data_IF_696195350870
#
_entry.id   IF_696195350870
#
_cell.length_a   1.000
_cell.length_b   1.000
_cell.length_c   1.000
_cell.angle_alpha   90.00
_cell.angle_beta   90.00
_cell.angle_gamma   90.00
#
_symmetry.space_group_name_H-M   'P 1'
#
loop_
_entity.id
_entity.type
_entity.pdbx_description
1 polymer ?
#
# COMPACT_ATOMS: atom_id res chain seq x y z
N UNK A 1 -3.17 -9.52 -19.91
CA UNK A 1 -3.07 -10.29 -18.49
C UNK A 1 -3.80 -9.59 -17.80
N UNK A 2 -4.95 -10.12 -16.68
CA UNK A 2 -5.77 -8.89 -15.76
C UNK A 2 -4.98 -8.05 -14.66
N UNK A 3 -3.23 -8.15 -14.87
CA UNK A 3 -2.52 -7.32 -14.26
C UNK A 3 -1.37 -6.83 -14.74
N UNK A 4 -1.91 -6.33 -16.00
CA UNK A 4 -0.96 -5.19 -16.84
C UNK A 4 -0.82 -4.06 -16.09
N UNK A 5 0.08 -3.81 -15.00
CA UNK A 5 0.20 -2.27 -14.05
C UNK A 5 1.59 -2.24 -14.17
N UNK A 6 2.13 -0.66 -14.15
CA UNK A 6 3.54 -0.19 -14.31
C UNK A 6 3.96 -0.56 -12.49
N UNK A 7 5.02 0.26 -11.53
CA UNK A 7 4.89 -0.14 -10.27
C UNK A 7 4.24 1.42 -9.59
N UNK A 8 4.36 2.84 -10.33
CA UNK A 8 3.36 3.46 -10.09
C UNK A 8 1.84 3.31 -9.53
N UNK A 9 1.34 2.51 -10.84
CA UNK A 9 0.03 1.85 -10.69
C UNK A 9 -0.48 0.73 -9.01
N UNK A 10 0.83 0.11 -9.14
CA UNK A 10 1.00 -0.51 -7.89
C UNK A 10 1.21 -0.40 -6.59
N UNK A 11 1.58 0.91 -6.58
CA UNK A 11 2.02 1.05 -5.30
C UNK A 11 0.88 2.24 -4.98
N UNK A 12 -0.13 3.16 -6.11
CA UNK A 12 -1.04 4.01 -5.92
C UNK A 12 -2.44 2.38 -5.16
N UNK A 13 -2.57 1.63 -5.75
CA UNK A 13 -3.02 0.89 -5.61
C UNK A 13 -3.20 0.33 -4.17
N UNK A 14 -1.76 -0.68 -3.93
CA UNK A 14 -1.86 -0.42 -2.50
C UNK A 14 -2.04 0.58 -1.27
N UNK A 15 -2.18 1.77 -1.64
CA UNK A 15 -1.96 2.98 -1.19
C UNK A 15 -4.17 2.95 -0.88
N UNK A 16 -4.57 3.03 -1.88
CA UNK A 16 -6.12 2.52 -2.03
C UNK A 16 -6.58 1.67 -1.43
N UNK A 17 -6.07 0.73 -1.51
CA UNK A 17 -6.67 -0.51 -0.59
C UNK A 17 -6.31 -0.74 1.03
N UNK A 18 -5.00 -0.54 0.91
CA UNK A 18 -5.17 -0.12 2.62
C UNK A 18 -5.97 1.21 3.43
N UNK A 19 -6.16 2.15 2.23
CA UNK A 19 -7.51 3.14 3.04
C UNK A 19 -8.59 2.90 3.38
N UNK A 20 -9.20 1.62 2.63
CA UNK A 20 -10.48 0.82 2.83
C UNK A 20 -10.23 0.29 4.13
N UNK A 21 -9.25 0.18 5.08
CA UNK A 21 -9.25 -0.88 6.06
C UNK A 21 -8.55 0.61 7.21
N UNK A 22 -7.67 1.63 6.90
CA UNK A 22 -7.43 2.41 7.74
C UNK A 22 -8.34 3.59 8.25
N UNK A 23 -9.54 3.61 7.37
CA UNK A 23 -10.43 4.81 7.80
C UNK A 23 -11.49 4.09 8.99
N UNK A 24 -11.08 3.02 9.03
CA UNK A 24 -11.62 2.08 10.41
C UNK A 24 -11.65 1.77 11.09
N UNK A 25 -9.87 2.11 11.58
CA UNK A 25 -8.88 2.47 12.90
C UNK A 25 -9.73 2.79 14.33
N UNK A 26 -9.02 2.54 15.25
CA UNK A 26 -9.31 2.70 16.50
C UNK A 26 -9.42 4.03 16.58
N UNK A 27 -10.32 4.80 17.25
CA UNK A 27 -10.03 6.14 17.28
C UNK A 27 -11.08 6.95 15.93
N UNK A 28 -11.60 6.50 14.95
CA UNK A 28 -12.36 6.48 14.32
C UNK A 28 -14.25 6.43 14.33
N UNK A 29 -14.54 6.14 15.13
CA UNK A 29 -15.97 5.36 15.60
C UNK A 29 -16.07 4.16 16.37
N UNK A 30 -16.80 3.16 16.82
CA UNK A 30 -17.38 1.97 17.41
C UNK A 30 -16.49 1.08 16.59
N UNK A 31 -17.44 0.95 15.19
CA UNK A 31 -16.67 0.10 14.22
C UNK A 31 -15.52 0.11 13.70
N UNK A 32 -14.65 -0.98 14.43
CA UNK A 32 -12.89 -1.10 14.40
C UNK A 32 -12.56 -2.38 13.68
N UNK A 33 -11.95 -2.12 12.47
CA UNK A 33 -10.94 -3.26 11.75
C UNK A 33 -9.50 -3.20 12.70
N UNK A 34 -9.17 -4.56 13.00
CA UNK A 34 -7.97 -4.56 13.42
C UNK A 34 -6.77 -4.27 12.65
N UNK A 35 -7.06 -3.77 11.51
CA UNK A 35 -6.30 -4.30 10.40
C UNK A 35 -6.28 -5.16 9.32
N UNK A 36 -5.16 -5.81 8.91
CA UNK A 36 -4.50 -6.97 8.35
C UNK A 36 -3.60 -7.09 7.63
N UNK A 37 -3.23 -8.53 6.77
CA UNK A 37 -1.90 -8.85 6.55
C UNK A 37 -1.70 -8.44 5.01
N UNK A 38 -0.89 -7.84 4.14
CA UNK A 38 -0.45 -7.76 3.19
C UNK A 38 -0.10 -9.12 2.30
N UNK A 39 -0.85 -9.53 1.96
CA UNK A 39 -0.45 -10.87 0.74
C UNK A 39 0.48 -10.42 0.36
N UNK A 40 1.38 -12.00 0.61
CA UNK A 40 3.01 -12.02 -0.26
C UNK A 40 3.93 -10.37 0.35
N UNK A 41 4.96 -10.35 0.92
CA UNK A 41 5.99 -9.27 1.16
C UNK A 41 7.05 -9.53 -0.08
N UNK A 42 7.18 -10.01 -0.30
CA UNK A 42 8.45 -9.88 -1.67
C UNK A 42 8.38 -11.32 -2.75
N UNK A 43 8.17 -10.75 -3.89
CA UNK A 43 7.79 -11.27 -4.79
C UNK A 43 8.36 -13.02 -5.19
N UNK A 44 7.11 -14.04 -5.76
CA UNK A 44 7.45 -15.23 -5.09
C UNK A 44 7.19 -16.65 -6.19
N UNK A 45 7.50 -17.78 -6.26
CA UNK A 45 7.03 -18.67 -7.20
C UNK A 45 5.76 -19.66 -7.11
N UNK A 46 4.83 -18.92 -6.17
CA UNK A 46 3.98 -19.20 -6.02
C UNK A 46 2.95 -19.06 -7.15
N UNK A 47 1.58 -19.57 -7.09
CA UNK A 47 0.74 -19.23 -7.99
C UNK A 47 0.52 -17.82 -8.28
N UNK A 48 0.47 -17.66 -9.74
CA UNK A 48 0.84 -16.44 -10.29
C UNK A 48 -0.36 -15.86 -11.28
N UNK A 49 -0.35 -14.66 -11.20
CA UNK A 49 -1.98 -13.98 -12.43
C UNK A 49 -1.08 -12.70 -12.90
N UNK A 50 -0.16 -12.41 -14.29
CA UNK A 50 0.66 -11.70 -15.16
C UNK A 50 1.21 -12.23 -16.29
N UNK A 51 2.31 -11.61 -16.81
CA UNK A 51 3.11 -11.84 -18.17
C UNK A 51 4.06 -12.69 -17.47
N UNK A 52 4.36 -12.52 -16.14
CA UNK A 52 6.36 -13.37 -15.91
C UNK A 52 5.13 -14.66 -15.51
N UNK A 53 6.51 -15.68 -15.59
CA UNK A 53 5.76 -17.14 -15.18
C UNK A 53 6.15 -17.33 -13.28
N UNK A 54 6.05 -16.11 -12.36
CA UNK A 54 5.96 -15.83 -11.29
C UNK A 54 5.29 -14.98 -10.63
N UNK A 55 4.46 -14.99 -8.88
CA UNK A 55 4.10 -14.10 -8.69
C UNK A 55 4.71 -12.79 -8.12
N UNK A 56 3.91 -11.44 -8.85
CA UNK A 56 5.10 -10.54 -8.80
C UNK A 56 4.29 -9.48 -7.85
N UNK A 57 3.62 -9.88 -6.54
CA UNK A 57 2.42 -9.15 -5.46
C UNK A 57 2.82 -8.41 -4.81
N UNK A 58 4.65 -8.85 -4.62
CA UNK A 58 5.46 -8.28 -3.64
C UNK A 58 5.46 -6.86 -3.34
N UNK A 59 5.77 -5.84 -1.89
CA UNK A 59 6.29 -4.88 -2.33
C UNK A 59 7.94 -4.64 -2.46
N UNK A 60 8.88 -5.92 -2.17
CA UNK A 60 9.77 -6.19 -2.73
C UNK A 60 9.70 -7.13 -3.98
N UNK A 61 11.20 -6.89 -4.80
CA UNK A 61 11.09 -8.32 -5.90
C UNK A 61 11.84 -9.26 -5.45
N UNK A 62 11.93 -10.35 -6.03
CA UNK A 62 12.57 -11.87 -5.36
C UNK A 62 13.76 -11.78 -4.78
N UNK A 63 14.76 -10.56 -4.99
CA UNK A 63 15.95 -10.51 -4.83
C UNK A 63 15.61 -9.40 -3.13
N UNK A 64 14.72 -9.17 -3.04
CA UNK A 64 14.55 -8.17 -1.89
C UNK A 64 14.91 -6.41 -2.32
N UNK A 65 14.65 -6.40 -3.28
CA UNK A 65 15.17 -4.82 -3.93
C UNK A 65 13.80 -4.29 -3.55
N UNK A 66 13.54 -2.87 -3.36
CA UNK A 66 12.55 -2.48 -2.68
C UNK A 66 11.88 -1.72 -4.05
N UNK A 67 10.38 -1.94 -3.94
CA UNK A 67 9.67 -1.41 -5.32
C UNK A 67 8.97 0.14 -4.41
N UNK A 68 8.39 0.94 -4.94
CA UNK A 68 7.65 2.24 -4.51
C UNK A 68 6.88 1.56 -3.67
N UNK A 69 6.20 0.87 -3.67
CA UNK A 69 4.86 0.31 -2.80
C UNK A 69 5.66 -0.17 -1.46
N UNK A 70 6.74 -0.32 -1.17
CA UNK A 70 7.83 -0.70 0.25
C UNK A 70 7.68 0.50 0.31
N UNK A 71 8.09 1.75 0.04
CA UNK A 71 8.25 3.19 0.71
C UNK A 71 6.88 3.70 1.15
N UNK A 72 5.76 3.08 0.19
CA UNK A 72 4.79 4.03 0.27
C UNK A 72 4.30 3.36 1.53
N UNK A 73 3.86 2.29 1.55
CA UNK A 73 3.83 1.21 3.37
C UNK A 73 4.28 1.86 4.54
N UNK A 74 5.74 2.19 4.08
CA UNK A 74 6.66 2.84 5.12
C UNK A 74 6.10 4.57 5.59
N UNK A 75 5.83 5.15 4.62
CA UNK A 75 5.05 6.77 4.96
C UNK A 75 3.77 6.37 6.42
N UNK A 76 2.66 5.18 5.07
CA UNK A 76 1.18 5.16 6.23
C UNK A 76 1.49 4.05 7.14
N UNK A 77 2.87 3.56 7.59
CA UNK A 77 2.70 2.45 8.87
C UNK A 77 3.45 2.18 9.92
N UNK A 78 4.74 3.68 9.46
CA UNK A 78 5.60 3.96 10.85
C UNK A 78 4.74 4.66 11.86
N UNK A 79 4.24 3.54 12.36
CA UNK A 79 3.17 3.68 14.17
C UNK A 79 2.92 2.36 13.91
N UNK A 80 1.77 2.66 15.27
CA UNK A 80 1.24 1.32 15.91
C UNK A 80 -0.33 1.22 15.35
N UNK A 81 -0.88 2.61 15.76
CA UNK A 81 -2.48 2.92 14.64
C UNK A 81 -2.14 4.26 14.15
N UNK A 82 -1.78 5.40 14.89
CA UNK A 82 -1.89 6.56 14.20
C UNK A 82 -0.11 6.29 13.86
N UNK A 83 0.68 6.90 13.05
CA UNK A 83 1.62 7.51 11.77
C UNK A 83 2.37 8.29 13.27
N UNK A 84 3.85 7.97 13.67
CA UNK A 84 4.48 8.37 14.85
C UNK A 84 5.22 8.96 14.53
N UNK A 85 5.88 9.01 13.13
CA UNK A 85 6.99 9.52 11.93
C UNK A 85 6.48 10.28 10.89
N UNK A 86 6.75 12.00 10.66
CA UNK A 86 6.10 12.04 9.60
C UNK A 86 6.89 11.87 8.20
N UNK A 87 6.59 11.78 7.39
CA UNK A 87 7.37 11.27 6.13
C UNK A 87 6.90 11.03 4.79
N UNK A 88 7.56 11.77 3.89
CA UNK A 88 7.17 11.77 2.35
C UNK A 88 8.26 11.29 1.49
N UNK A 89 7.19 10.17 0.34
CA UNK A 89 8.07 9.87 -0.26
C UNK A 89 7.46 9.98 -1.94
N UNK A 90 8.00 10.51 -3.10
CA UNK A 90 7.81 10.83 -4.30
C UNK A 90 7.67 9.08 -5.08
N UNK A 91 6.65 9.18 -6.04
CA UNK A 91 6.83 7.32 -6.27
C UNK A 91 7.58 7.77 -7.77
N UNK A 92 8.47 6.71 -8.06
CA UNK A 92 9.06 6.51 -9.12
C UNK A 92 10.25 7.14 -9.56
N UNK A 93 10.56 7.87 -10.47
CA UNK A 93 11.92 8.28 -10.52
C UNK A 93 11.79 9.83 -11.54
N UNK A 94 13.08 10.60 -12.06
CA UNK A 94 12.65 12.19 -12.27
C UNK A 94 13.84 11.66 -13.57
N UNK A 95 13.37 10.88 -14.41
CA UNK A 95 14.16 10.87 -16.06
C UNK A 95 13.20 10.52 -17.06
N UNK A 96 12.91 11.89 -17.99
CA UNK A 96 11.82 11.50 -18.87
C UNK A 96 12.22 12.04 -20.10
N UNK A 97 11.92 11.61 -21.10
CA UNK A 97 11.94 12.44 -22.82
C UNK A 97 11.93 13.93 -22.14
N UNK A 98 12.46 14.67 -22.79
CA UNK A 98 12.37 16.29 -23.06
C UNK A 98 10.32 16.66 -23.75
N UNK A 99 9.92 17.58 -22.64
CA UNK A 99 8.59 17.93 -23.19
C UNK A 99 7.29 16.72 -22.94
N UNK A 100 7.60 15.67 -21.84
CA UNK A 100 6.88 14.87 -21.35
C UNK A 100 6.11 15.64 -20.22
N UNK A 101 4.69 15.90 -19.99
CA UNK A 101 4.16 16.22 -19.31
C UNK A 101 3.04 15.01 -18.39
N UNK A 102 3.24 14.46 -17.38
CA UNK A 102 2.49 13.99 -16.85
C UNK A 102 2.16 13.86 -14.85
N UNK A 103 1.11 13.38 -14.81
CA UNK A 103 1.40 12.99 -13.19
C UNK A 103 2.32 12.63 -12.23
N UNK A 104 2.44 13.48 -11.35
CA UNK A 104 3.32 13.30 -10.13
C UNK A 104 2.71 12.77 -8.69
N UNK A 105 2.66 12.04 -8.29
CA UNK A 105 2.20 11.08 -7.01
C UNK A 105 3.20 11.06 -5.97
N UNK A 106 2.51 11.54 -4.43
CA UNK A 106 3.57 11.65 -3.15
C UNK A 106 2.88 11.14 -2.09
N UNK A 107 2.94 10.51 -1.79
CA UNK A 107 2.89 9.72 -0.49
C UNK A 107 3.21 10.62 0.48
N UNK A 108 2.51 11.06 1.68
CA UNK A 108 2.70 11.90 2.88
C UNK A 108 1.67 11.87 4.19
N UNK A 109 2.60 11.60 5.57
CA UNK A 109 1.49 11.75 6.37
C UNK A 109 0.66 12.99 6.63
N UNK A 110 1.43 14.15 6.03
CA UNK A 110 0.85 15.85 6.07
C UNK A 110 -0.24 16.29 5.29
N UNK A 111 -1.16 16.94 5.64
CA UNK A 111 -2.38 17.50 5.41
C UNK A 111 -2.27 18.03 4.22
N UNK A 112 -1.19 19.07 4.08
CA UNK A 112 -1.23 19.51 2.63
C UNK A 112 0.13 18.60 1.98
N UNK A 113 0.67 18.78 0.72
CA UNK A 113 1.95 18.59 0.05
C UNK A 113 2.06 19.14 -1.01
N UNK A 114 2.94 20.26 -1.07
CA UNK A 114 3.44 21.39 -2.03
C UNK A 114 4.72 20.69 -3.11
N UNK A 115 4.95 20.86 -4.22
CA UNK A 115 5.52 19.83 -5.42
C UNK A 115 6.26 21.02 -5.87
N UNK A 116 7.60 21.17 -5.64
CA UNK A 116 8.66 22.16 -6.36
C UNK A 116 9.60 21.49 -7.59
N UNK A 117 10.14 21.91 -8.51
CA UNK A 117 10.49 21.49 -9.51
C UNK A 117 11.82 22.53 -9.70
N UNK A 118 12.52 22.97 -9.65
CA UNK A 118 13.88 23.22 -9.63
C UNK A 118 13.92 25.01 -9.13
N UNK A 119 13.24 24.51 -7.45
CA UNK A 119 12.81 25.46 -6.50
C UNK A 119 11.41 26.18 -6.88
N UNK A 120 10.68 26.31 -8.03
CA UNK A 120 9.85 26.91 -7.90
C UNK A 120 8.67 25.89 -8.10
N UNK A 121 7.68 26.60 -7.33
CA UNK A 121 6.09 26.01 -6.36
C UNK A 121 5.36 25.30 -7.52
N UNK A 122 5.22 24.53 -7.55
CA UNK A 122 3.59 24.11 -8.48
C UNK A 122 2.92 23.96 -8.05
N UNK A 123 2.32 24.26 -6.64
CA UNK A 123 1.43 23.96 -6.30
C UNK A 123 1.50 23.32 -5.09
N UNK A 124 -0.21 22.87 -4.33
CA UNK A 124 -0.34 22.09 -3.20
C UNK A 124 -1.14 20.90 -4.50
N UNK A 125 -0.97 19.52 -3.70
CA UNK A 125 -1.50 18.40 -4.41
C UNK A 125 -2.99 18.49 -4.09
N UNK A 126 -3.82 17.75 -4.74
CA UNK A 126 -4.86 17.01 -4.49
C UNK A 126 -4.56 15.43 -3.75
N UNK A 127 -5.04 15.69 -2.48
CA UNK A 127 -5.14 14.75 -1.83
C UNK A 127 -6.07 13.57 -1.55
N UNK A 128 -5.98 12.54 -1.28
CA UNK A 128 -6.64 11.29 -2.02
C UNK A 128 -6.57 10.06 -1.18
N UNK A 129 -7.11 9.11 0.00
CA UNK A 129 -7.04 8.08 0.29
C UNK A 129 -6.20 8.26 1.78
N UNK A 130 -6.34 9.74 2.11
CA UNK A 130 -5.07 10.31 3.30
C UNK A 130 -4.02 10.39 3.00
N UNK A 131 -3.48 9.72 2.31
CA UNK A 131 -1.80 9.82 1.87
C UNK A 131 -1.23 10.42 0.70
N UNK A 132 -2.63 9.99 -0.28
CA UNK A 132 -1.90 10.06 -1.88
C UNK A 132 -2.32 12.10 -2.00
N UNK A 133 -0.97 12.30 -2.35
CA UNK A 133 -1.00 13.71 -3.29
C UNK A 133 -0.82 13.67 -4.19
N UNK A 134 -1.92 13.98 -5.56
CA UNK A 134 -1.60 14.02 -7.06
C UNK A 134 -1.31 15.58 -7.78
N UNK A 135 -0.56 15.67 -8.47
CA UNK A 135 -0.30 16.90 -9.02
C UNK A 135 -0.36 16.43 -10.57
N UNK A 136 -1.83 16.84 -11.40
CA UNK A 136 -1.70 16.21 -12.87
C UNK A 136 -1.09 16.32 -13.68
N UNK A 137 -0.61 17.37 -14.45
CA UNK A 137 0.12 18.10 -15.40
C UNK A 137 1.77 18.26 -14.95
N UNK A 138 2.33 17.87 -14.51
CA UNK A 138 3.80 18.11 -14.34
C UNK A 138 4.49 18.13 -15.01
N UNK A 139 4.83 19.00 -16.27
CA UNK A 139 6.13 19.08 -17.19
C UNK A 139 7.10 19.02 -16.44
N UNK A 140 7.72 17.64 -17.51
CA UNK A 140 9.45 17.70 -17.33
C UNK A 140 10.31 18.81 -17.59
N UNK A 141 11.38 18.73 -16.39
CA UNK A 141 12.72 19.92 -16.50
C UNK A 141 13.49 18.64 -15.93
N UNK A 142 14.95 18.89 -16.30
CA UNK A 142 15.87 17.96 -15.91
C UNK A 142 15.92 18.96 -14.30
N UNK A 143 16.45 17.71 -13.31
CA UNK A 143 17.31 18.75 -12.02
C UNK A 143 16.49 18.09 -10.90
N UNK A 144 15.76 18.74 -9.77
CA UNK A 144 15.29 18.89 -8.60
C UNK A 144 13.64 18.52 -8.43
N UNK A 145 13.21 17.57 -8.25
CA UNK A 145 11.82 17.22 -8.04
C UNK A 145 11.90 17.25 -6.25
N UNK A 146 11.21 18.56 -5.77
CA UNK A 146 10.81 17.96 -4.30
C UNK A 146 9.42 18.14 -3.73
N UNK A 147 9.31 17.42 -2.74
CA UNK A 147 7.67 17.52 -2.09
C UNK A 147 7.95 18.13 -0.55
N UNK A 148 7.00 19.21 -0.38
CA UNK A 148 7.55 19.56 0.74
C UNK A 148 6.06 19.21 1.53
N UNK A 149 5.82 18.62 2.71
CA UNK A 149 4.72 18.09 3.44
C UNK A 149 4.53 19.25 4.94
N UNK A 150 3.67 19.70 4.94
CA UNK A 150 2.72 20.67 6.06
C UNK A 150 1.74 19.87 7.03
N UNK A 151 1.73 20.50 8.23
CA UNK A 151 0.92 20.10 9.12
C UNK A 151 -0.58 20.56 9.39
N UNK A 152 -1.77 20.54 10.11
CA UNK A 152 -2.19 21.56 9.50
C UNK A 152 -2.10 23.15 10.49
N UNK A 153 -1.52 23.35 10.92
CA UNK A 153 -0.68 24.85 11.49
C UNK A 153 0.15 25.33 10.02
N UNK A 154 0.40 24.34 8.87
CA UNK A 154 1.27 25.17 8.28
C UNK A 154 2.81 25.17 8.43
N UNK A 155 2.89 24.21 9.56
CA UNK A 155 4.46 23.75 9.63
C UNK A 155 5.10 22.81 8.89
N UNK A 156 6.07 22.99 8.38
CA UNK A 156 6.52 21.77 7.60
C UNK A 156 7.12 20.40 8.70
N UNK A 157 6.80 19.51 8.01
CA UNK A 157 6.89 18.62 9.03
C UNK A 157 8.04 16.99 8.58
N UNK A 158 7.55 17.30 7.07
CA UNK A 158 8.76 16.46 5.74
C UNK A 158 9.06 16.60 4.67
N UNK A 159 10.11 16.49 3.95
CA UNK A 159 10.12 16.55 2.84
C UNK A 159 11.16 15.11 2.38
N UNK A 160 10.85 15.76 1.15
CA UNK A 160 11.37 14.22 -0.03
C UNK A 160 11.70 14.89 -1.51
N UNK A 161 13.09 14.53 -1.94
CA UNK A 161 13.32 14.70 -3.51
C UNK A 161 13.91 13.82 -4.12
N UNK A 162 13.35 13.77 -5.58
CA UNK A 162 14.31 12.84 -6.35
C UNK A 162 14.95 13.67 -7.57
N UNK A 163 16.50 13.25 -7.83
CA UNK A 163 16.58 13.96 -8.96
C UNK A 163 17.18 13.13 -10.15
N UNK A 164 17.15 14.44 -11.61
CA UNK A 164 17.43 13.14 -12.64
C UNK A 164 18.58 13.20 -12.41
N UNK A 165 19.06 11.57 -13.07
CA UNK A 165 20.31 11.17 -13.01
C UNK A 165 21.11 11.47 -14.69
N UNK A 166 22.38 11.63 -14.23
CA UNK A 166 23.19 11.91 -15.99
C UNK A 166 23.03 10.20 -16.93
N UNK A 167 23.98 10.64 -17.69
CA UNK A 167 24.46 9.46 -18.28
C UNK A 167 24.85 8.18 -17.94
N UNK A 168 24.75 6.89 -17.76
CA UNK A 168 25.59 5.96 -17.50
C UNK A 168 26.57 6.21 -17.37
N UNK A 169 27.71 6.23 -16.21
CA UNK A 169 29.18 6.21 -16.18
C UNK A 169 29.63 4.90 -15.74
N UNK A 170 29.45 4.30 -14.58
CA UNK A 170 30.29 3.08 -14.11
C UNK A 170 29.52 1.99 -13.19
N UNK A 171 29.49 1.08 -13.02
CA UNK A 171 28.91 -0.02 -12.23
C UNK A 171 29.42 0.13 -10.69
N UNK A 172 28.33 0.00 -10.11
CA UNK A 172 28.78 0.36 -8.34
C UNK A 172 28.41 -1.35 -7.66
N UNK A 173 29.29 -1.49 -7.16
CA UNK A 173 29.30 -3.06 -6.56
C UNK A 173 28.93 -2.73 -4.93
N UNK A 174 27.67 -3.10 -4.34
CA UNK A 174 28.08 -3.32 -2.94
C UNK A 174 27.78 -4.76 -2.19
N UNK A 175 28.37 -5.03 -1.02
CA UNK A 175 28.18 -6.45 -0.76
C UNK A 175 27.16 -6.45 0.71
N UNK A 176 26.37 -7.02 1.22
CA UNK A 176 25.24 -7.00 1.77
C UNK A 176 25.75 -9.00 2.84
N UNK A 177 26.13 -8.25 3.73
CA UNK A 177 26.83 -10.09 4.49
C UNK A 177 25.93 -10.08 5.58
N UNK A 178 26.40 -10.81 6.51
CA UNK A 178 25.72 -11.21 7.85
C UNK A 178 27.15 -9.91 8.72
N UNK A 179 26.18 -9.42 9.71
CA UNK A 179 26.76 -8.48 10.60
C UNK A 179 28.09 -8.90 10.97
N UNK A 180 28.45 -10.30 11.18
CA UNK A 180 29.79 -10.80 11.52
C UNK A 180 30.48 -10.80 10.27
N UNK A 181 30.26 -10.82 9.71
CA UNK A 181 31.39 -11.22 7.86
C UNK A 181 30.77 -12.29 7.63
N UNK A 182 31.22 -12.61 6.19
CA UNK A 182 30.60 -13.67 5.25
C UNK A 182 31.67 -14.72 5.76
N UNK A 183 31.29 -16.06 6.44
CA UNK A 183 31.44 -16.98 6.94
C UNK A 183 31.73 -18.47 5.87
N UNK A 184 32.45 -19.00 5.90
CA UNK A 184 33.61 -20.55 5.12
C UNK A 184 32.56 -21.34 5.92
N UNK A 185 30.99 -21.27 5.84
CA UNK A 185 30.56 -22.73 6.58
C UNK A 185 29.86 -23.50 5.60
N UNK A 186 30.10 -23.15 3.80
CA UNK A 186 29.88 -23.86 2.85
C UNK A 186 27.81 -23.57 2.37
N UNK A 187 27.30 -23.04 3.30
CA UNK A 187 26.08 -22.41 3.21
C UNK A 187 25.55 -21.23 3.29
N UNK A 188 26.27 -20.26 4.05
CA UNK A 188 26.66 -18.14 4.13
C UNK A 188 26.56 -17.58 2.71
N UNK A 189 25.52 -16.57 2.50
CA UNK A 189 25.49 -15.86 1.27
C UNK A 189 25.52 -14.84 1.64
N UNK A 190 25.93 -14.29 0.95
CA UNK A 190 26.31 -12.99 0.86
C UNK A 190 25.68 -12.00 -0.54
N UNK A 191 25.25 -11.10 -0.48
CA UNK A 191 24.14 -10.71 -1.47
C UNK A 191 24.45 -9.20 -2.23
N UNK A 192 25.05 -9.73 -3.55
CA UNK A 192 25.76 -8.18 -3.91
C UNK A 192 25.02 -7.65 -4.89
N UNK A 193 24.57 -6.46 -4.49
CA UNK A 193 23.88 -5.32 -4.83
C UNK A 193 24.87 -4.54 -6.30
N UNK A 194 24.04 -4.88 -7.17
CA UNK A 194 24.94 -4.41 -8.51
C UNK A 194 23.85 -2.81 -8.78
N UNK A 195 24.66 -2.00 -8.94
CA UNK A 195 23.68 -0.38 -9.58
C UNK A 195 24.85 -0.15 -10.87
N UNK A 196 23.82 0.75 -12.02
CA UNK A 196 24.11 1.03 -13.04
C UNK A 196 24.12 2.67 -12.64
N UNK A 197 25.32 2.92 -12.57
CA UNK A 197 25.38 4.79 -12.01
C UNK A 197 25.96 6.00 -13.12
N UNK A 198 25.63 7.03 -12.49
CA UNK A 198 26.09 8.53 -13.41
C UNK A 198 27.45 8.83 -12.80
N UNK A 199 27.88 9.99 -13.51
CA UNK A 199 29.08 10.52 -12.81
C UNK A 199 29.61 11.02 -11.40
N UNK A 200 28.14 11.19 -11.15
CA UNK A 200 27.94 11.96 -9.56
C UNK A 200 27.36 10.78 -8.57
N UNK A 201 27.43 9.42 -9.21
CA UNK A 201 27.39 8.22 -8.00
C UNK A 201 25.53 8.52 -7.99
N UNK A 202 24.67 8.79 -8.98
CA UNK A 202 23.40 8.55 -9.06
C UNK A 202 23.03 7.18 -9.73
N UNK A 203 21.67 6.91 -9.31
CA UNK A 203 21.23 5.23 -10.08
C UNK A 203 20.80 5.79 -10.97
N UNK A 204 20.58 4.70 -12.80
CA UNK A 204 20.41 5.55 -13.47
C UNK A 204 18.80 4.93 -14.30
N UNK A 205 17.94 5.16 -13.27
CA UNK A 205 16.75 4.31 -12.80
C UNK A 205 16.28 3.78 -14.75
N UNK A 206 16.35 4.21 -16.19
CA UNK A 206 15.96 4.02 -17.16
C UNK A 206 17.12 2.45 -17.78
N UNK A 207 18.28 2.20 -16.79
CA UNK A 207 19.24 1.56 -17.74
C UNK A 207 18.57 0.42 -17.41
N UNK A 208 18.53 -0.84 -18.26
CA UNK A 208 18.36 -2.07 -18.24
C UNK A 208 19.22 -3.02 -18.82
N UNK A 209 20.50 -2.90 -19.23
CA UNK A 209 21.29 -3.48 -19.83
C UNK A 209 21.87 -4.77 -19.00
N UNK A 210 22.34 -5.76 -19.86
CA UNK A 210 22.69 -6.88 -19.27
C UNK A 210 24.26 -6.73 -18.35
N UNK A 211 24.36 -7.32 -17.36
CA UNK A 211 25.94 -7.27 -16.88
C UNK A 211 26.80 -8.47 -16.84
N UNK A 212 28.05 -8.88 -17.09
CA UNK A 212 28.65 -10.51 -17.15
C UNK A 212 29.57 -10.54 -15.71
N UNK A 213 29.27 -10.81 -15.12
CA UNK A 213 29.86 -11.51 -14.07
C UNK A 213 30.80 -12.53 -13.90
N UNK A 214 31.98 -12.76 -13.32
CA UNK A 214 32.89 -13.49 -12.80
C UNK A 214 33.40 -13.65 -11.83
N UNK A 215 33.18 -14.78 -11.08
CA UNK A 215 33.49 -15.17 -9.61
C UNK A 215 34.99 -16.08 -9.63
N UNK A 216 35.68 -15.55 -8.87
CA UNK A 216 37.18 -16.41 -8.34
C UNK A 216 36.79 -16.54 -6.91
N UNK A 217 38.00 -17.46 -6.36
CA UNK A 217 38.15 -17.94 -5.23
C UNK A 217 37.49 -18.76 -4.45
N UNK A 218 37.50 -18.52 -3.45
CA UNK A 218 36.63 -19.33 -2.48
C UNK A 218 34.94 -19.45 -1.96
N UNK A 219 34.61 -19.28 -2.87
CA UNK A 219 32.88 -19.02 -3.48
C UNK A 219 32.03 -19.38 -4.93
N UNK A 220 31.02 -19.55 -4.55
CA UNK A 220 29.96 -20.59 -5.64
C UNK A 220 28.93 -19.48 -6.00
N UNK A 221 28.96 -18.92 -7.46
CA UNK A 221 28.05 -18.12 -7.55
C UNK A 221 26.59 -19.02 -7.64
N UNK A 222 25.87 -18.07 -7.11
CA UNK A 222 24.43 -18.80 -7.41
C UNK A 222 23.19 -18.01 -7.64
N UNK A 223 23.66 -16.67 -9.43
CA UNK A 223 22.91 -16.46 -9.78
C UNK A 223 21.99 -15.36 -9.05
N UNK A 224 21.19 -14.43 -10.00
CA UNK A 224 20.19 -13.63 -9.40
C UNK A 224 19.05 -13.61 -10.22
N UNK A 225 18.34 -13.03 -10.18
CA UNK A 225 16.80 -12.91 -11.41
C UNK A 225 16.57 -11.76 -11.91
N UNK A 226 16.18 -11.53 -13.47
CA UNK A 226 15.82 -10.72 -13.74
C UNK A 226 14.72 -11.19 -15.17
N UNK A 227 13.62 -10.05 -15.54
CA UNK A 227 12.80 -10.27 -16.71
C UNK A 227 13.65 -11.28 -18.14
N UNK A 228 12.87 -12.12 -18.29
CA UNK A 228 13.77 -12.72 -19.28
C UNK A 228 13.71 -14.48 -20.08
N UNK A 229 14.25 -15.05 -20.56
CA UNK A 229 14.33 -16.42 -20.68
C UNK A 229 14.74 -16.79 -19.61
N UNK A 230 14.15 -17.88 -19.07
CA UNK A 230 14.22 -18.71 -17.44
C UNK A 230 14.85 -17.39 -16.44
N UNK A 231 14.49 -16.32 -16.53
CA UNK A 231 14.54 -15.61 -15.79
C UNK A 231 15.75 -15.20 -15.24
N UNK A 232 16.74 -15.37 -15.77
CA UNK A 232 18.19 -15.55 -16.04
C UNK A 232 18.57 -16.57 -14.53
N UNK A 233 18.11 -17.48 -14.29
CA UNK A 233 18.13 -18.15 -12.62
C UNK A 233 19.85 -18.95 -13.15
N UNK A 234 20.86 -18.41 -12.00
CA UNK A 234 22.06 -19.27 -12.53
C UNK A 234 22.84 -18.39 -13.49
N UNK A 235 22.21 -17.78 -14.22
CA UNK A 235 23.27 -16.96 -15.36
C UNK A 235 24.19 -15.89 -14.72
N UNK A 236 25.42 -15.79 -15.19
CA UNK A 236 26.40 -14.77 -15.10
C UNK A 236 26.12 -13.91 -16.12
N UNK A 237 25.06 -13.70 -16.75
CA UNK A 237 24.88 -12.48 -17.43
C UNK A 237 23.58 -12.28 -16.77
N UNK A 238 23.38 -11.40 -16.18
CA UNK A 238 22.32 -10.98 -15.31
C UNK A 238 21.49 -8.99 -16.01
N UNK A 239 20.64 -8.92 -16.76
CA UNK A 239 19.89 -7.65 -16.22
C UNK A 239 20.02 -7.15 -15.59
N UNK A 240 20.34 -5.61 -15.46
CA UNK A 240 19.43 -4.85 -14.14
C UNK A 240 18.47 -4.08 -14.91
N UNK A 241 17.14 -4.05 -13.47
CA UNK A 241 16.21 -3.60 -14.14
C UNK A 241 15.93 -2.32 -13.04
N UNK A 242 15.77 -1.32 -14.03
CA UNK A 242 15.51 0.19 -13.22
C UNK A 242 17.04 0.58 -12.86
N UNK A 243 18.04 -0.22 -13.32
CA UNK A 243 19.38 0.89 -13.26
C UNK A 243 20.27 -0.27 -11.98
N UNK A 244 19.23 -1.35 -11.35
CA UNK A 244 19.86 -2.14 -10.39
C UNK A 244 19.51 -3.70 -10.18
N UNK A 245 20.37 -4.06 -9.99
CA UNK A 245 20.19 -6.09 -9.51
C UNK A 245 20.72 -6.48 -8.46
N UNK A 246 20.68 -7.65 -7.80
CA UNK A 246 21.59 -8.24 -6.93
C UNK A 246 21.63 -9.50 -7.09
N UNK A 247 22.62 -9.79 -6.67
CA UNK A 247 23.21 -11.44 -7.36
C UNK A 247 23.76 -12.02 -5.65
N UNK A 248 23.78 -13.37 -5.88
CA UNK A 248 23.97 -14.16 -4.37
C UNK A 248 24.68 -15.20 -4.61
N UNK A 249 26.21 -14.81 -3.60
CA UNK A 249 27.50 -15.77 -3.65
C UNK A 249 27.50 -16.50 -2.51
N UNK A 250 27.54 -17.87 -2.88
CA UNK A 250 27.40 -18.78 -1.59
C UNK A 250 29.10 -18.92 -1.01
N UNK A 251 29.16 -18.92 0.58
CA UNK A 251 30.94 -19.37 0.39
C UNK A 251 31.18 -21.26 -0.06
N UNK A 252 32.63 -21.65 0.09
CA UNK A 252 32.53 -22.95 0.27
C UNK A 252 32.98 -23.17 1.65
N UNK A 253 33.04 -24.45 2.50
CA UNK A 253 34.09 -24.46 3.43
C UNK A 253 35.11 -24.23 3.83
N UNK A 254 36.03 -24.15 2.89
CA UNK A 254 37.12 -23.53 3.00
C UNK A 254 37.38 -22.03 3.09
N UNK A 255 38.05 -21.12 3.76
CA UNK A 255 37.98 -19.65 4.06
C UNK A 255 39.01 -19.33 3.16
N UNK A 256 39.01 -18.19 2.46
CA UNK A 256 39.53 -17.43 2.16
C UNK A 256 39.05 -16.01 1.22
N UNK A 257 40.01 -15.41 0.22
CA UNK A 257 39.45 -14.60 -0.77
C UNK A 257 38.25 -15.11 -1.51
N UNK A 258 37.40 -13.92 -2.00
CA UNK A 258 36.90 -13.95 -3.33
C UNK A 258 36.47 -12.97 -4.21
N UNK A 259 36.99 -13.17 -5.03
CA UNK A 259 37.05 -11.28 -5.86
C UNK A 259 35.81 -11.97 -6.65
N UNK A 260 34.78 -11.25 -6.86
CA UNK A 260 34.15 -10.68 -8.13
C UNK A 260 33.89 -9.51 -9.20
N UNK A 261 33.84 -9.68 -10.32
CA UNK A 261 34.41 -8.49 -11.12
C UNK A 261 32.97 -8.38 -11.81
N UNK A 262 32.11 -7.38 -12.04
CA UNK A 262 30.93 -6.77 -13.13
C UNK A 262 31.47 -6.47 -14.37
N UNK A 263 30.62 -6.61 -15.75
CA UNK A 263 31.02 -5.79 -16.81
C UNK A 263 30.20 -5.64 -17.56
N UNK A 264 30.13 -4.27 -18.10
CA UNK A 264 28.52 -4.14 -18.92
C UNK A 264 29.18 -3.07 -20.39
N UNK A 265 28.83 -3.74 -21.27
CA UNK A 265 29.18 -2.68 -22.61
C UNK A 265 29.34 -1.15 -21.98
N UNK A 266 29.98 -0.73 -22.56
CA UNK A 266 30.58 0.74 -22.53
C UNK A 266 30.69 1.55 -21.39
N UNK A 267 30.55 1.03 -19.81
CA UNK A 267 31.14 1.11 -19.14
C UNK A 267 32.16 0.34 -17.96
N UNK A 268 32.39 1.07 -17.50
CA UNK A 268 34.21 1.13 -16.65
C UNK A 268 34.09 -0.42 -16.06
N UNK A 269 34.87 -1.25 -15.68
CA UNK A 269 34.50 -2.83 -14.94
C UNK A 269 34.58 -2.04 -13.89
N UNK A 270 33.49 -2.77 -12.80
CA UNK A 270 33.62 -2.81 -11.46
C UNK A 270 34.15 -4.39 -10.62
N UNK A 271 35.03 -4.11 -9.66
CA UNK A 271 35.48 -5.50 -9.06
C UNK A 271 35.43 -5.01 -7.33
N UNK A 272 34.73 -6.21 -6.88
CA UNK A 272 34.91 -6.50 -5.28
C UNK A 272 35.48 -7.45 -4.74
N UNK A 273 36.18 -7.62 -3.83
CA UNK A 273 37.18 -8.50 -3.04
C UNK A 273 36.51 -8.47 -1.73
N UNK A 274 35.68 -10.06 -1.45
CA UNK A 274 35.50 -10.64 0.05
C UNK A 274 36.52 -11.28 0.47
N UNK A 275 36.59 -11.77 2.00
CA UNK A 275 37.74 -12.52 2.67
C UNK A 275 36.35 -13.13 3.62
N UNK A 276 36.55 -14.65 3.12
CA UNK A 276 35.34 -15.54 3.95
C UNK A 276 36.17 -15.64 5.47
N UNK A 277 35.51 -16.03 6.43
CA UNK A 277 35.56 -16.14 8.24
C UNK A 277 35.60 -16.99 7.95
N UNK A 278 37.06 -18.35 8.49
CA UNK A 278 36.51 -19.67 8.72
C UNK A 278 35.65 -20.17 9.97
N UNK A 279 34.89 -21.12 9.66
CA UNK A 279 34.20 -21.79 10.98
C UNK A 279 35.01 -22.87 11.22
N UNK A 280 35.08 -23.14 12.72
CA UNK A 280 35.81 -24.56 12.94
C UNK A 280 34.65 -25.43 13.10
N UNK A 281 35.10 -26.07 12.80
CA UNK A 281 34.27 -27.23 12.37
C UNK A 281 35.04 -28.80 13.31
N UNK A 282 34.58 -29.52 14.36
CA UNK A 282 35.25 -30.78 15.41
C UNK A 282 33.84 -31.63 14.78
N UNK A 283 34.39 -32.67 14.15
CA UNK A 283 34.07 -34.33 13.92
C UNK A 283 32.34 -33.78 13.67
N UNK A 284 32.38 -33.37 12.67
CA UNK A 284 31.23 -32.70 11.85
C UNK A 284 30.15 -31.61 12.49
N UNK A 285 30.83 -31.33 13.54
CA UNK A 285 29.73 -30.17 14.23
C UNK A 285 30.59 -28.49 14.59
N UNK A 286 29.90 -27.44 14.46
CA UNK A 286 30.27 -26.79 14.79
C UNK A 286 29.41 -25.62 15.92
N UNK A 287 30.43 -24.99 16.93
CA UNK A 287 29.37 -24.20 17.86
C UNK A 287 28.79 -22.73 17.28
N UNK A 288 29.77 -22.82 15.72
CA UNK A 288 28.77 -20.94 15.24
C UNK A 288 27.38 -21.41 14.64
N UNK A 289 26.76 -20.57 15.49
CA UNK A 289 25.60 -20.53 15.36
C UNK A 289 25.06 -19.23 14.24
N UNK A 290 24.58 -19.14 13.10
CA UNK A 290 24.31 -17.32 12.38
C UNK A 290 23.29 -17.12 13.02
N UNK A 291 22.25 -17.83 13.56
CA UNK A 291 21.31 -17.25 13.90
C UNK A 291 20.96 -16.58 15.64
N UNK A 292 22.19 -16.68 16.35
CA UNK A 292 22.54 -15.79 17.56
C UNK A 292 23.46 -14.46 16.63
N UNK A 293 23.72 -14.35 15.48
CA UNK A 293 24.55 -13.06 15.60
C UNK A 293 23.27 -12.41 14.78
N UNK A 294 22.15 -12.81 14.15
CA UNK A 294 21.35 -11.59 14.04
C UNK A 294 20.41 -11.01 14.69
N UNK A 295 21.44 -9.82 15.91
CA UNK A 295 20.21 -9.22 17.11
C UNK A 295 18.59 -9.09 16.10
N UNK A 296 18.01 -9.25 16.95
CA UNK A 296 16.60 -8.17 16.85
C UNK A 296 16.26 -6.64 16.71
N UNK A 297 15.91 -6.28 15.95
CA UNK A 297 16.41 -4.62 16.14
C UNK A 297 14.70 -4.46 17.51
N UNK A 298 15.04 -3.64 18.31
CA UNK A 298 13.90 -3.16 19.47
C UNK A 298 14.09 -1.88 19.73
N UNK A 299 14.31 -1.48 19.23
CA UNK A 299 14.46 0.32 18.74
C UNK A 299 13.07 0.83 18.73
N UNK A 300 11.87 0.53 18.69
CA UNK A 300 10.77 0.71 19.16
C UNK A 300 10.72 0.63 20.53
N UNK A 301 11.21 0.09 20.95
CA UNK A 301 11.09 0.17 22.44
C UNK A 301 9.84 -0.45 23.38
N UNK A 302 9.41 -0.42 24.39
CA UNK A 302 8.01 -1.38 24.73
C UNK A 302 6.59 -1.09 24.19
N UNK A 303 6.11 -1.25 24.13
CA UNK A 303 4.48 -1.07 23.67
C UNK A 303 3.97 0.68 24.43
N UNK A 304 3.87 1.16 23.60
CA UNK A 304 3.38 2.58 25.30
C UNK A 304 2.14 2.30 25.72
N UNK A 305 2.01 2.96 26.87
CA UNK A 305 1.67 2.31 28.11
C UNK A 305 -0.03 3.57 27.79
N UNK A 306 0.30 4.65 26.95
CA UNK A 306 -1.12 5.12 26.58
C UNK A 306 -1.52 4.92 25.24
N UNK A 307 -2.64 4.87 24.68
CA UNK A 307 -3.30 4.93 23.53
C UNK A 307 -2.92 5.07 22.24
N UNK A 308 -2.24 4.27 21.22
CA UNK A 308 -2.14 4.59 20.13
C UNK A 308 -2.26 5.52 18.85
N UNK A 309 -3.52 6.18 19.40
CA UNK A 309 -3.92 6.83 18.66
C UNK A 309 -5.14 7.67 19.43
N UNK A 310 -5.30 8.96 18.47
CA UNK A 310 -6.34 10.30 19.12
C UNK A 310 -7.98 9.59 18.58
N UNK A 311 -8.63 9.43 19.45
CA UNK A 311 -9.93 10.11 19.14
C UNK A 311 -10.33 10.96 18.03
N UNK A 312 -10.37 11.11 16.70
CA UNK A 312 -11.34 11.77 15.91
C UNK A 312 -12.30 11.75 15.60
N UNK A 313 -13.37 11.04 15.90
CA UNK A 313 -14.89 10.87 16.09
C UNK A 313 -15.48 10.10 17.07
N UNK A 314 -16.34 10.55 17.52
CA UNK A 314 -17.33 9.37 18.26
C UNK A 314 -18.99 8.96 17.91
N UNK A 315 -18.92 7.95 17.98
CA UNK A 315 -20.47 7.27 17.28
C UNK A 315 -21.43 8.08 18.30
N UNK A 316 -23.01 8.38 17.94
CA UNK A 316 -24.16 8.56 18.18
C UNK A 316 -24.93 7.46 18.66
N UNK A 317 -25.08 7.04 19.71
CA UNK A 317 -25.58 5.93 19.61
C UNK A 317 -27.33 5.79 19.21
N UNK A 318 -28.00 4.56 18.04
CA UNK A 318 -29.05 4.89 18.24
C UNK A 318 -29.86 4.47 18.84
N UNK A 319 -31.04 4.72 18.89
CA UNK A 319 -32.17 4.54 20.20
C UNK A 319 -33.40 3.50 19.54
N UNK A 320 -33.42 3.80 18.54
CA UNK A 320 -34.52 2.94 17.30
C UNK A 320 -34.66 3.30 16.15
N UNK A 321 -35.56 2.98 15.41
CA UNK A 321 -35.19 2.83 13.85
C UNK A 321 -36.85 2.71 13.35
N UNK A 322 -37.55 3.55 12.43
CA UNK A 322 -38.63 3.50 11.76
C UNK A 322 -38.46 2.83 10.43
N UNK A 323 -38.88 2.08 9.57
CA UNK A 323 -38.74 1.83 7.94
C UNK A 323 -39.98 1.66 7.60
N UNK A 324 -39.82 2.02 5.88
CA UNK A 324 -40.75 2.37 5.68
C UNK A 324 -41.27 0.95 4.68
N UNK A 325 -40.64 -0.09 5.28
CA UNK A 325 -41.53 -1.51 4.97
C UNK A 325 -40.07 -2.50 6.10
N UNK A 326 -41.23 -3.82 6.39
CA UNK A 326 -40.27 -4.57 7.21
C UNK A 326 -39.49 -3.67 8.86
N UNK A 327 -40.62 -3.34 9.56
CA UNK A 327 -40.34 -2.53 10.25
C UNK A 327 -39.64 -3.37 11.65
N UNK A 328 -39.96 -4.86 11.83
CA UNK A 328 -39.83 -5.80 12.84
C UNK A 328 -37.98 -5.82 12.62
N UNK A 329 -37.93 -5.48 11.39
CA UNK A 329 -36.31 -6.26 11.00
C UNK A 329 -35.62 -4.59 10.89
N UNK A 330 -36.00 -3.59 11.23
CA UNK A 330 -35.02 -2.39 11.88
C UNK A 330 -33.91 -1.96 12.19
N UNK A 331 -34.18 -3.16 13.58
CA UNK A 331 -32.68 -3.24 14.12
C UNK A 331 -31.63 -4.05 14.13
N UNK A 332 -31.70 -4.69 13.04
CA UNK A 332 -31.18 -5.37 11.86
C UNK A 332 -29.80 -4.51 11.29
N UNK A 333 -30.13 -3.29 11.07
CA UNK A 333 -29.44 -2.34 10.31
C UNK A 333 -27.98 -1.99 11.26
N UNK A 334 -28.55 -1.97 12.56
CA UNK A 334 -27.85 -1.51 13.40
C UNK A 334 -27.42 -2.31 14.46
N UNK A 335 -27.56 -3.83 14.23
CA UNK A 335 -27.32 -4.66 15.73
C UNK A 335 -26.00 -5.33 16.13
N UNK A 336 -25.29 -4.92 15.03
CA UNK A 336 -23.61 -5.44 14.86
C UNK A 336 -23.23 -6.22 14.46
N UNK A 337 -24.20 -7.28 13.79
CA UNK A 337 -23.97 -8.11 13.23
C UNK A 337 -23.81 -8.37 11.82
N UNK A 338 -23.12 -8.77 11.29
CA UNK A 338 -22.66 -8.43 9.94
C UNK A 338 -23.54 -9.33 9.17
N UNK A 339 -24.05 -10.49 9.52
CA UNK A 339 -24.89 -11.92 9.30
C UNK A 339 -26.14 -11.49 9.29
N UNK A 340 -26.89 -10.02 9.42
CA UNK A 340 -27.63 -9.74 9.42
C UNK A 340 -28.42 -8.57 8.16
N UNK A 341 -29.35 -8.48 8.18
CA UNK A 341 -29.73 -6.57 7.41
C UNK A 341 -31.12 -6.68 7.50
N UNK A 342 -31.23 -5.49 7.18
CA UNK A 342 -32.34 -4.45 7.14
C UNK A 342 -32.84 -4.51 5.53
N UNK A 343 -34.19 -4.63 4.80
CA UNK A 343 -34.33 -4.62 3.71
C UNK A 343 -35.81 -4.50 3.50
N UNK A 344 -35.94 -3.42 2.11
CA UNK A 344 -37.48 -3.18 1.98
C UNK A 344 -38.22 -3.90 1.41
N UNK A 345 -39.59 -3.86 0.97
CA UNK A 345 -39.92 -4.67 0.01
C UNK A 345 -39.70 -4.62 -1.34
N UNK A 346 -38.94 -4.02 -1.71
CA UNK A 346 -38.66 -3.65 -3.53
C UNK A 346 -39.28 -2.40 -3.87
N UNK A 347 -40.44 -1.31 -3.02
CA UNK A 347 -41.15 -0.60 -3.98
C UNK A 347 -39.96 0.56 -3.55
N UNK A 348 -39.67 1.78 -4.47
CA UNK A 348 -38.87 3.02 -4.09
C UNK A 348 -39.80 3.86 -3.11
N UNK A 349 -40.79 3.39 -2.78
CA UNK A 349 -41.79 4.40 -1.75
C UNK A 349 -41.90 3.95 -0.45
N UNK A 350 -41.31 2.89 -0.27
CA UNK A 350 -41.06 1.92 1.05
C UNK A 350 -39.17 1.98 1.53
N UNK A 351 -38.02 2.23 0.11
CA UNK A 351 -36.79 2.12 0.11
C UNK A 351 -36.76 3.26 1.01
N UNK A 352 -36.92 3.54 2.50
CA UNK A 352 -36.17 4.36 3.47
C UNK A 352 -36.14 3.81 4.88
N UNK A 353 -35.44 4.42 5.41
CA UNK A 353 -35.01 3.86 6.96
C UNK A 353 -35.06 5.40 7.85
N UNK A 354 -35.68 5.52 8.91
CA UNK A 354 -35.21 7.10 9.89
C UNK A 354 -34.76 6.17 11.06
N UNK A 355 -33.65 6.33 11.59
CA UNK A 355 -33.15 6.13 13.17
C UNK A 355 -33.27 7.61 14.17
N UNK A 356 -33.61 7.21 15.28
CA UNK A 356 -33.92 8.08 16.13
C UNK A 356 -32.54 7.79 17.05
N UNK A 357 -32.05 9.27 17.03
CA UNK A 357 -30.71 9.15 17.91
C UNK A 357 -30.82 9.51 19.20
N UNK A 358 -29.66 8.93 20.24
CA UNK A 358 -29.79 9.11 21.39
C UNK A 358 -30.03 10.66 21.93
N UNK A 359 -29.43 11.48 21.02
CA UNK A 359 -29.95 12.92 21.59
C UNK A 359 -29.38 13.69 20.25
N UNK A 360 -29.73 15.08 20.12
CA UNK A 360 -29.42 15.99 18.91
C UNK A 360 -28.13 16.05 18.65
N UNK A 361 -27.67 15.68 17.33
CA UNK A 361 -26.05 15.62 16.76
C UNK A 361 -25.92 16.04 15.27
N UNK A 362 -24.86 16.72 15.21
CA UNK A 362 -24.23 17.42 14.06
C UNK A 362 -23.33 16.34 13.02
N UNK A 363 -23.99 15.18 12.64
CA UNK A 363 -23.35 14.17 11.96
C UNK A 363 -23.11 14.29 10.68
N UNK A 364 -21.25 14.08 10.84
CA UNK A 364 -20.16 14.94 9.52
C UNK A 364 -19.97 13.76 9.01
N UNK A 365 -20.27 12.44 9.06
CA UNK A 365 -19.96 11.23 8.69
C UNK A 365 -21.18 9.92 9.26
N UNK A 366 -21.41 9.33 8.09
CA UNK A 366 -22.13 7.83 8.10
C UNK A 366 -21.99 6.44 7.43
N UNK A 367 -20.64 6.38 8.40
CA UNK A 367 -20.87 4.68 8.44
C UNK A 367 -21.20 4.01 8.13
N UNK A 368 -21.35 2.87 6.97
CA UNK A 368 -22.55 2.43 6.61
C UNK A 368 -22.21 1.14 5.56
N UNK A 369 -22.64 -0.43 5.45
CA UNK A 369 -22.53 -1.57 4.84
C UNK A 369 -23.57 -1.51 4.04
N UNK A 370 -23.99 -1.72 3.37
CA UNK A 370 -25.01 -2.12 2.55
C UNK A 370 -24.76 -3.82 2.21
N UNK A 371 -25.99 -4.08 1.38
CA UNK A 371 -25.72 -5.31 0.56
C UNK A 371 -24.92 -5.41 -0.83
N UNK A 372 -24.10 -6.63 -1.10
CA UNK A 372 -23.36 -6.29 -2.52
C UNK A 372 -22.45 -4.96 -2.59
N UNK A 373 -22.16 -4.59 -1.35
CA UNK A 373 -20.59 -3.61 -1.49
C UNK A 373 -19.49 -3.35 -2.31
N UNK A 374 -19.42 -4.64 -2.84
CA UNK A 374 -18.25 -4.68 -3.66
C UNK A 374 -18.26 -4.26 -4.83
N UNK A 375 -19.79 -4.49 -5.18
CA UNK A 375 -20.35 -4.75 -6.80
C UNK A 375 -21.52 -3.95 -7.18
N UNK A 376 -22.21 -3.38 -6.27
CA UNK A 376 -23.75 -2.57 -6.31
C UNK A 376 -23.31 -1.10 -5.62
N UNK A 377 -23.48 -0.32 -6.12
CA UNK A 377 -23.87 1.35 -5.68
C UNK A 377 -25.22 1.76 -6.26
N UNK A 378 -25.31 2.10 -4.85
CA UNK A 378 -26.56 2.85 -4.26
C UNK A 378 -27.04 4.07 -4.27
N UNK A 379 -27.67 4.77 -5.34
CA UNK A 379 -28.14 5.90 -5.27
C UNK A 379 -29.06 6.38 -4.29
N UNK A 380 -28.08 6.75 -3.03
CA UNK A 380 -28.84 7.84 -1.57
C UNK A 380 -29.40 8.98 -1.50
N UNK A 381 -30.35 9.51 -0.47
CA UNK A 381 -30.44 10.78 0.08
C UNK A 381 -30.56 10.30 1.18
N UNK A 382 -29.77 11.07 1.92
CA UNK A 382 -29.77 11.14 3.92
C UNK A 382 -30.08 12.54 4.09
N UNK A 383 -31.14 12.14 5.10
CA UNK A 383 -31.81 13.64 5.87
C UNK A 383 -31.46 13.66 7.22
N UNK A 384 -31.21 15.08 7.95
CA UNK A 384 -31.19 15.09 9.75
C UNK A 384 -32.92 16.07 9.87
N UNK A 385 -33.47 15.36 10.52
CA UNK A 385 -34.75 15.90 10.42
C UNK A 385 -35.95 15.85 9.20
N UNK A 386 -35.77 17.25 8.95
CA UNK A 386 -36.63 17.15 7.46
C UNK A 386 -35.27 18.03 6.08
N UNK A 387 -33.95 17.94 6.40
CA UNK A 387 -32.95 19.03 5.89
C UNK A 387 -32.02 17.44 4.93
N UNK A 388 -32.40 18.08 3.62
CA UNK A 388 -31.00 17.04 2.70
C UNK A 388 -29.65 17.58 3.02
N UNK A 389 -28.95 16.32 3.79
CA UNK A 389 -27.57 16.75 4.04
C UNK A 389 -26.80 15.86 3.42
N UNK A 390 -26.96 14.69 2.46
CA UNK A 390 -25.93 14.31 1.82
C UNK A 390 -27.07 13.66 0.05
N UNK A 391 -26.42 13.56 -1.05
CA UNK A 391 -27.31 12.89 -2.03
C UNK A 391 -26.33 12.53 -2.92
N UNK A 392 -26.07 11.35 -3.34
CA UNK A 392 -25.41 11.01 -3.87
C UNK A 392 -25.07 9.16 -4.63
N UNK A 393 -24.20 8.39 -5.43
CA UNK A 393 -24.27 7.55 -5.74
C UNK A 393 -23.29 6.83 -4.56
N UNK A 394 -23.36 5.72 -3.91
CA UNK A 394 -22.23 5.46 -3.10
C UNK A 394 -21.38 4.60 -3.77
N UNK A 395 -20.14 4.28 -3.11
CA UNK A 395 -18.72 4.08 -3.65
C UNK A 395 -18.95 2.55 -3.64
N UNK A 396 -18.02 1.66 -4.25
CA UNK A 396 -18.17 0.34 -3.97
C UNK A 396 -16.64 -0.25 -3.43
N UNK A 397 -17.03 -0.63 -2.49
CA UNK A 397 -15.36 -1.00 -1.35
C UNK A 397 -15.35 -1.99 -0.81
N UNK A 398 -14.34 -2.96 -0.13
CA UNK A 398 -14.08 -3.79 0.52
C UNK A 398 -14.76 -4.27 1.87
N UNK A 399 -15.44 -3.22 2.51
CA UNK A 399 -16.12 -3.00 3.90
C UNK A 399 -16.88 -1.99 4.05
N UNK A 400 -16.72 -1.30 5.04
CA UNK A 400 -17.95 0.08 5.07
C UNK A 400 -17.51 1.11 3.53
N UNK A 401 -18.18 2.03 3.58
CA UNK A 401 -18.49 3.47 2.86
C UNK A 401 -18.84 4.29 3.98
N UNK A 402 -18.19 5.82 3.42
CA UNK A 402 -18.25 6.85 4.22
C UNK A 402 -19.36 7.82 3.13
N UNK A 403 -20.69 7.96 3.77
CA UNK A 403 -21.21 9.45 3.41
C UNK A 403 -20.82 10.62 3.75
N UNK A 404 -19.55 11.57 3.92
CA UNK A 404 -19.16 12.85 4.24
C UNK A 404 -20.24 13.64 4.00
N UNK A 405 -20.75 14.25 5.15
CA UNK A 405 -21.69 15.55 5.11
C UNK A 405 -20.87 16.74 5.19
N UNK A 406 -20.45 17.23 4.21
CA UNK A 406 -20.17 18.93 4.27
C UNK A 406 -20.44 19.57 4.43
N UNK A 407 -21.72 19.81 5.21
CA UNK A 407 -22.64 20.90 6.02
C UNK A 407 -23.23 20.06 7.00
N UNK A 408 -22.87 19.65 8.65
CA UNK A 408 -24.05 18.39 9.91
C UNK A 408 -24.89 19.61 9.72
N UNK A 409 -26.24 18.79 10.23
CA UNK A 409 -27.60 19.89 10.58
C UNK A 409 -27.90 19.27 12.06
N UNK A 410 -27.74 19.67 12.92
CA UNK A 410 -28.14 19.23 14.29
C UNK A 410 -29.42 18.83 14.27
N UNK A 411 -29.67 17.22 14.41
CA UNK A 411 -31.31 16.78 14.69
C UNK A 411 -30.58 15.34 15.84
N UNK A 412 -31.65 14.84 16.22
CA UNK A 412 -31.52 13.55 16.84
C UNK A 412 -32.18 12.33 15.83
N UNK A 413 -32.32 12.94 14.36
CA UNK A 413 -33.20 11.85 13.37
C UNK A 413 -32.38 11.79 12.02
N UNK A 414 -31.99 11.07 11.54
CA UNK A 414 -31.32 10.83 10.71
C UNK A 414 -32.39 9.60 9.76
N UNK A 415 -32.53 9.72 8.62
CA UNK A 415 -33.22 9.20 7.41
C UNK A 415 -32.12 8.98 6.16
N UNK A 416 -32.20 7.75 5.98
CA UNK A 416 -31.54 7.13 4.79
C UNK A 416 -32.49 6.73 3.36
N UNK A 417 -32.66 7.26 2.32
CA UNK A 417 -33.98 6.66 1.95
C UNK A 417 -33.12 6.51 0.20
N UNK A 418 -33.07 5.40 -0.66
CA UNK A 418 -33.21 5.27 -1.85
C UNK A 418 -33.66 6.13 -3.25
N UNK A 419 -32.83 6.57 -3.78
CA UNK A 419 -33.54 8.15 -5.04
C UNK A 419 -34.00 7.60 -6.50
N UNK A 420 -33.36 6.41 -6.34
CA UNK A 420 -33.51 5.44 -7.52
C UNK A 420 -33.06 4.36 -7.91
N UNK A 421 -32.80 4.09 -8.79
CA UNK A 421 -32.30 2.35 -9.44
C UNK A 421 -30.92 1.58 -9.11
N UNK A 422 -30.69 1.37 -8.12
CA UNK A 422 -28.91 0.42 -8.04
C UNK A 422 -28.49 0.16 -9.11
N UNK A 423 -27.42 0.44 -9.03
CA UNK A 423 -26.41 -0.24 -10.55
C UNK A 423 -25.45 -1.51 -9.99
N UNK A 424 -25.32 -2.71 -10.52
CA UNK A 424 -24.27 -3.91 -10.45
C UNK A 424 -23.73 -3.73 -11.76
N UNK A 425 -22.50 -3.51 -11.10
CA UNK A 425 -20.89 -3.64 -11.82
C UNK A 425 -19.63 -4.02 -10.77
N UNK A 426 -19.33 -5.29 -11.34
CA UNK A 426 -18.23 -5.49 -10.04
C UNK A 426 -17.25 -4.52 -10.42
N UNK A 427 -16.67 -4.01 -9.55
CA UNK A 427 -15.50 -2.81 -9.37
C UNK A 427 -13.97 -3.65 -9.22
N UNK A 428 -14.36 -4.53 -8.67
CA UNK A 428 -13.10 -4.92 -8.53
C UNK A 428 -12.35 -6.42 -9.09
N UNK A 429 -13.47 -7.23 -9.74
CA UNK A 429 -13.70 -7.97 -10.86
C UNK A 429 -13.18 -9.25 -10.18
N UNK A 430 -12.36 -10.55 -10.87
CA UNK A 430 -11.78 -11.58 -10.12
C UNK A 430 -11.40 -11.74 -9.03
N UNK A 431 -11.44 -11.33 -8.06
CA UNK A 431 -11.52 -11.50 -6.45
C UNK A 431 -12.25 -13.00 -6.33
N UNK A 432 -11.87 -14.07 -6.21
CA UNK A 432 -12.36 -15.48 -6.03
C UNK A 432 -11.89 -15.67 -4.70
N UNK A 433 -12.98 -15.44 -3.80
CA UNK A 433 -12.68 -15.88 -2.79
C UNK A 433 -12.56 -17.27 -2.31
N UNK A 434 -11.23 -17.75 -2.00
CA UNK A 434 -10.91 -19.14 -2.07
C UNK A 434 -12.04 -20.15 -0.98
N UNK A 435 -12.87 -19.66 0.13
CA UNK A 435 -14.08 -20.42 0.71
C UNK A 435 -15.20 -19.68 0.30
N UNK A 436 -15.48 -19.19 -0.58
CA UNK A 436 -16.75 -18.73 -1.13
C UNK A 436 -18.31 -19.11 -0.57
N UNK A 437 -18.21 -20.17 -0.12
CA UNK A 437 -20.07 -21.11 0.14
C UNK A 437 -20.08 -21.09 1.26
N UNK A 438 -19.16 -20.42 2.35
CA UNK A 438 -19.58 -21.02 3.66
C UNK A 438 -19.81 -19.09 4.56
N UNK A 439 -19.09 -18.55 3.98
CA UNK A 439 -18.55 -17.22 4.63
C UNK A 439 -19.04 -15.95 4.41
N UNK A 440 -20.13 -15.66 3.10
CA UNK A 440 -20.16 -14.71 1.85
C UNK A 440 -21.69 -15.16 1.21
N UNK A 441 -22.45 -15.97 1.52
CA UNK A 441 -23.54 -16.49 1.05
C UNK A 441 -24.57 -15.13 1.23
N UNK A 442 -24.45 -14.02 1.89
CA UNK A 442 -25.60 -12.78 1.58
C UNK A 442 -24.57 -12.03 0.76
N UNK A 443 -23.61 -11.89 0.58
CA UNK A 443 -23.39 -10.97 -0.09
C UNK A 443 -23.57 -11.36 -1.86
N UNK A 444 -23.58 -12.98 -1.92
CA UNK A 444 -23.93 -13.34 -3.36
C UNK A 444 -24.96 -13.64 -3.60
N UNK A 445 -26.22 -12.94 -2.54
CA UNK A 445 -27.72 -12.96 -3.13
C UNK A 445 -27.59 -11.75 -3.65
N UNK A 446 -28.19 -12.17 -5.00
CA UNK A 446 -28.85 -11.12 -6.05
C UNK A 446 -29.95 -10.35 -5.51
N UNK A 447 -30.22 -9.06 -5.53
CA UNK A 447 -31.37 -8.76 -5.65
C UNK A 447 -32.22 -8.94 -6.29
N UNK A 448 -33.98 -9.46 -5.76
CA UNK A 448 -34.64 -9.09 -6.61
C UNK A 448 -35.46 -8.12 -7.46
N UNK A 449 -34.88 -6.91 -6.83
CA UNK A 449 -35.27 -5.99 -7.50
C UNK A 449 -34.35 -4.38 -7.57
N UNK A 450 -34.83 -3.67 -8.71
CA UNK A 450 -33.86 -2.62 -8.55
C UNK A 450 -34.16 -1.30 -7.34
N UNK A 451 -35.23 -1.63 -6.96
CA UNK A 451 -35.19 -0.56 -6.07
C UNK A 451 -35.40 -1.13 -4.48
N UNK A 452 -34.26 -2.35 -4.09
CA UNK A 452 -34.10 -2.52 -3.29
C UNK A 452 -33.10 -1.69 -2.47
N UNK A 453 -33.31 -1.35 -1.45
CA UNK A 453 -32.47 -0.36 -0.35
C UNK A 453 -31.71 -1.62 1.13
N UNK A 454 -30.98 -2.34 0.65
CA UNK A 454 -30.41 -3.41 2.06
C UNK A 454 -29.00 -2.51 2.52
N UNK A 455 -29.77 -2.44 4.21
CA UNK A 455 -28.46 -2.10 5.27
C UNK A 455 -28.17 -3.01 5.89
N UNK A 456 -27.11 -3.41 5.84
CA UNK A 456 -26.42 -4.51 7.08
C UNK A 456 -26.34 -3.87 8.20
N UNK A 457 -25.80 -3.02 7.99
CA UNK A 457 -25.13 -1.92 9.83
C UNK A 457 -24.93 -0.35 9.07
N UNK A 458 -25.32 0.38 9.82
CA UNK A 458 -24.81 1.94 9.98
C UNK A 458 -24.11 2.33 11.47
N UNK A 459 -23.66 3.31 11.29
CA UNK A 459 -22.94 4.22 12.47
C UNK A 459 -22.91 5.69 12.24
N UNK A 460 -23.37 6.24 13.23
CA UNK A 460 -23.60 7.60 12.85
C UNK A 460 -22.46 8.87 13.75
N UNK A 461 -21.66 9.45 13.06
CA UNK A 461 -20.53 9.85 13.66
C UNK A 461 -20.13 11.46 13.46
N UNK A 462 -19.92 12.00 14.96
CA UNK A 462 -19.68 13.28 14.50
C UNK A 462 -18.08 13.50 14.95
N UNK A 463 -17.50 14.37 14.19
CA UNK A 463 -15.82 14.81 14.18
C UNK A 463 -16.05 15.42 16.00
N UNK A 464 -14.90 14.98 16.59
CA UNK A 464 -14.15 15.54 17.96
C UNK A 464 -13.48 17.17 17.66
N UNK A 465 -14.57 17.69 17.59
CA UNK A 465 -13.83 19.71 17.96
C UNK A 465 -12.41 19.71 19.02
#
# INVERSE_FOLDING_TARGET
TDYNRNQDELAITMIARWYDYWRERPGTGNRVSSGGTKIIFSDTNTHYRGAENYRRSGVTDAMRIEKDAFYAHQVMWDGWVDTEKDQTYIIGHWNYPDNTVKPVQVVSTGEEVELFLNGNSLGKGKRQYNFLFTFDNVAFKPGKLEAVSYNKAGKEISRYAVNTAGEPASLKLTAIQNPEGFHADGADMTLIQVEVVDKDGQRCPLDNRTIQFTLKGQAEWRGGIAQGKNNHILDTNLPVECGINRALIRSTTAAGKVTLTAQAKGLLSASLTLETVPVKVTGGLSTYLPQATLKGRLDRGETPSTPSYKDSKKGVRIVSAKAGSNNNDAEKSYDDIELTEWKNDGKLSTAWITYTLERDAEIDDICIKLQGWRSRSYPLEVYAGNTLIWSGNTDKSLGYIHLNVEKPVRANTITIRLKGNTSDKDAFGQIIEVEAIAANTMELEKSSSKHQLRIIEVEFLETIK
#
